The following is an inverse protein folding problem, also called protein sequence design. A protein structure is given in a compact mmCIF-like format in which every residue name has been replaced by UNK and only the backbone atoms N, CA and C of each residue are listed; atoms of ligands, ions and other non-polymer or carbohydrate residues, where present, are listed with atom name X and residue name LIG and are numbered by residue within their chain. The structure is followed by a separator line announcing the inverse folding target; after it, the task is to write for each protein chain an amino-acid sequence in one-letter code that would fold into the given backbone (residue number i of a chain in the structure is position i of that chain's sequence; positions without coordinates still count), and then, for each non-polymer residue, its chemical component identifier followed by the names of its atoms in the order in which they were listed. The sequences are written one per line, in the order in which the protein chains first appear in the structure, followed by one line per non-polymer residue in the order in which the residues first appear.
data_IF_132677579266
#
_entry.id   IF_132677579266
#
_cell.length_a   1.000
_cell.length_b   1.000
_cell.length_c   1.000
_cell.angle_alpha   90.00
_cell.angle_beta   90.00
_cell.angle_gamma   90.00
#
_symmetry.space_group_name_H-M   'P 1'
#
loop_
_entity.id
_entity.type
_entity.pdbx_description
1 polymer ?
#
# COMPACT_ATOMS: atom_id res chain seq x y z
N UNK A 1 7.37 44.29 40.96
CA UNK A 1 6.34 44.09 40.10
C UNK A 1 7.38 44.60 38.79
N UNK A 2 7.35 44.30 37.90
CA UNK A 2 6.11 43.17 36.92
C UNK A 2 7.25 42.40 35.82
N UNK A 3 5.92 41.74 35.74
CA UNK A 3 6.75 40.26 34.81
C UNK A 3 7.00 40.94 33.49
N UNK A 4 8.49 39.89 33.17
CA UNK A 4 9.05 40.14 31.72
C UNK A 4 8.32 38.78 30.96
N UNK A 5 7.28 38.77 30.26
CA UNK A 5 6.83 37.79 29.83
C UNK A 5 7.84 37.17 28.93
N UNK A 6 7.66 35.94 28.57
CA UNK A 6 8.61 35.01 27.66
C UNK A 6 7.27 34.75 26.82
N UNK A 7 6.76 35.01 25.63
CA UNK A 7 5.95 34.22 24.56
C UNK A 7 7.07 32.98 23.87
N UNK A 8 6.75 31.98 24.63
CA UNK A 8 7.23 30.36 24.17
C UNK A 8 6.78 30.64 23.00
N UNK A 9 7.12 30.44 21.61
CA UNK A 9 7.01 30.30 20.47
C UNK A 9 6.62 28.32 20.43
N UNK A 10 5.26 27.80 20.69
CA UNK A 10 5.34 26.56 20.34
C UNK A 10 5.44 26.41 18.71
N UNK A 11 6.10 26.01 18.63
CA UNK A 11 6.71 25.50 16.77
C UNK A 11 6.21 23.96 17.03
N UNK A 12 4.43 24.31 16.55
CA UNK A 12 3.93 22.74 16.37
C UNK A 12 4.62 21.80 14.32
N UNK A 13 5.24 21.24 15.28
CA UNK A 13 6.29 20.51 13.81
C UNK A 13 4.80 20.03 13.14
N UNK A 14 4.03 20.26 11.97
CA UNK A 14 3.19 19.01 11.79
C UNK A 14 4.48 18.03 11.14
N UNK A 15 4.03 16.98 12.10
CA UNK A 15 4.69 15.38 10.81
C UNK A 15 3.93 15.54 9.93
N UNK A 16 4.37 15.64 8.66
CA UNK A 16 3.78 15.00 7.41
C UNK A 16 3.63 13.45 7.43
N UNK A 17 2.14 13.07 7.75
CA UNK A 17 2.54 11.37 7.82
C UNK A 17 2.67 11.10 6.11
N UNK A 18 3.94 9.98 6.49
CA UNK A 18 3.92 9.24 5.07
C UNK A 18 2.68 8.44 4.42
N UNK A 19 2.29 8.70 3.81
CA UNK A 19 1.25 7.67 3.29
C UNK A 19 1.67 6.71 1.90
N UNK A 20 1.35 5.56 2.46
CA UNK A 20 1.95 4.51 1.59
C UNK A 20 0.70 4.23 0.76
N UNK A 21 0.78 4.66 -0.73
CA UNK A 21 -0.10 3.73 -1.93
C UNK A 21 0.24 2.99 -3.08
N UNK A 22 -0.64 2.32 -3.28
CA UNK A 22 -0.18 1.81 -4.84
C UNK A 22 -0.93 1.96 -5.69
N UNK A 23 -0.43 1.78 -6.74
CA UNK A 23 -1.41 2.52 -8.21
C UNK A 23 -1.67 0.72 -9.42
N UNK A 24 -2.44 0.95 -9.19
CA UNK A 24 -3.03 -0.92 -9.47
C UNK A 24 -4.08 -0.82 -10.84
N UNK A 25 -3.31 -1.09 -12.11
CA UNK A 25 -3.79 -0.91 -13.47
C UNK A 25 -4.65 -2.31 -13.96
N UNK A 26 -6.09 -2.61 -14.22
CA UNK A 26 -6.00 -3.46 -15.18
C UNK A 26 -7.44 -3.13 -16.27
N UNK A 27 -7.28 -3.43 -17.16
CA UNK A 27 -8.59 -3.27 -18.40
C UNK A 27 -8.37 -2.09 -18.59
N UNK A 28 -6.94 -1.20 -18.63
CA UNK A 28 -6.48 0.12 -18.89
C UNK A 28 -6.98 1.22 -17.68
N UNK A 29 -7.56 0.95 -17.08
CA UNK A 29 -7.99 1.79 -15.57
C UNK A 29 -6.76 1.81 -14.63
N UNK A 30 -6.70 2.51 -14.16
CA UNK A 30 -5.76 2.90 -13.01
C UNK A 30 -6.12 3.05 -11.48
N UNK A 31 -6.12 2.64 -10.55
CA UNK A 31 -7.03 2.80 -9.02
C UNK A 31 -5.79 3.42 -8.16
N UNK A 32 -5.81 4.02 -6.97
CA UNK A 32 -4.83 4.37 -6.53
C UNK A 32 -5.31 3.69 -4.67
N UNK A 33 -4.32 2.91 -4.33
CA UNK A 33 -5.21 2.16 -3.19
C UNK A 33 -3.99 2.61 -2.21
N UNK A 34 -4.40 3.29 -0.73
CA UNK A 34 -3.90 4.06 0.11
C UNK A 34 -4.62 3.24 1.46
N UNK A 35 -2.73 2.83 2.05
CA UNK A 35 -2.63 1.89 2.95
C UNK A 35 -2.82 2.94 4.50
N UNK A 36 -4.10 2.40 5.55
CA UNK A 36 -4.29 2.44 7.01
C UNK A 36 -3.52 1.99 8.03
N UNK A 37 -2.40 2.42 8.82
CA UNK A 37 -2.08 1.29 9.97
C UNK A 37 -2.99 0.03 10.46
N UNK A 38 -2.71 -0.73 9.96
CA UNK A 38 -3.76 -2.19 10.37
C UNK A 38 -2.94 -2.92 11.95
N UNK A 39 -3.90 -3.18 12.69
CA UNK A 39 -3.51 -4.11 14.08
C UNK A 39 -3.19 -5.29 13.61
N UNK A 40 -3.93 -5.96 12.87
CA UNK A 40 -3.49 -7.08 12.51
C UNK A 40 -3.75 -7.29 10.21
N UNK A 41 -2.98 -8.10 9.59
CA UNK A 41 -3.48 -8.08 8.32
C UNK A 41 -4.65 -8.66 7.95
N UNK A 42 -5.80 -9.73 8.65
CA UNK A 42 -6.48 -10.02 8.77
C UNK A 42 -7.68 -9.06 8.94
N UNK A 43 -7.94 -7.77 9.30
CA UNK A 43 -8.90 -6.72 9.45
C UNK A 43 -8.92 -5.69 8.27
N UNK A 44 -8.11 -6.19 7.03
CA UNK A 44 -7.98 -5.15 5.97
C UNK A 44 -8.56 -6.37 4.91
N UNK A 45 -10.07 -5.57 4.43
CA UNK A 45 -10.60 -5.96 3.04
C UNK A 45 -9.90 -6.01 1.78
N UNK A 46 -9.72 -6.78 0.84
CA UNK A 46 -9.29 -6.79 -0.46
C UNK A 46 -10.27 -5.96 -1.24
N UNK A 47 -9.34 -5.05 -2.15
CA UNK A 47 -10.52 -4.16 -2.94
C UNK A 47 -10.75 -4.58 -4.10
N UNK A 48 -11.99 -4.71 -4.99
CA UNK A 48 -11.93 -5.45 -6.17
C UNK A 48 -11.55 -4.04 -7.31
N UNK A 49 -10.71 -5.17 -8.23
CA UNK A 49 -10.16 -4.36 -9.07
C UNK A 49 -10.77 -4.96 -10.54
N UNK A 50 -11.58 -3.98 -11.06
CA UNK A 50 -12.38 -4.39 -12.59
C UNK A 50 -13.28 -5.65 -12.30
N UNK A 51 -13.41 -6.62 -12.98
CA UNK A 51 -14.09 -7.58 -12.84
C UNK A 51 -13.33 -8.75 -12.26
N UNK A 52 -12.53 -8.76 -12.26
CA UNK A 52 -11.61 -10.29 -11.99
C UNK A 52 -10.17 -10.53 -10.85
N UNK A 53 -10.32 -9.02 -10.39
CA UNK A 53 -9.00 -9.10 -9.40
C UNK A 53 -9.62 -8.48 -8.29
N UNK A 54 -8.67 -8.55 -6.88
CA UNK A 54 -9.06 -8.23 -6.03
C UNK A 54 -7.60 -7.91 -5.32
N UNK A 55 -7.09 -6.30 -4.38
CA UNK A 55 -5.91 -6.26 -4.30
C UNK A 55 -6.29 -5.72 -2.47
N UNK A 56 -5.26 -6.25 -2.14
CA UNK A 56 -5.08 -5.69 -0.53
C UNK A 56 -3.93 -5.68 -0.52
N UNK A 57 -3.73 -4.16 0.66
CA UNK A 57 -2.76 -3.30 0.67
C UNK A 57 -2.92 -3.31 2.50
N UNK A 58 -1.74 -3.75 3.09
CA UNK A 58 -1.65 -4.25 5.00
C UNK A 58 -0.31 -3.23 4.71
N UNK A 59 -0.72 -2.07 5.66
CA UNK A 59 0.42 -1.43 6.27
C UNK A 59 0.11 -2.21 8.26
N UNK A 60 1.40 -2.72 8.22
CA UNK A 60 1.28 -3.14 9.72
C UNK A 60 2.66 -2.20 10.42
N UNK A 61 2.24 -1.42 11.44
CA UNK A 61 3.22 -0.79 12.30
C UNK A 61 3.52 -1.31 13.73
N UNK A 62 2.87 -2.49 13.82
CA UNK A 62 3.09 -2.97 15.41
C UNK A 62 3.22 -4.88 15.30
N UNK A 63 4.47 -5.18 16.10
CA UNK A 63 4.90 -4.22 17.27
C UNK A 63 6.41 -3.77 16.44
N UNK A 64 6.70 -2.78 16.99
CA UNK A 64 7.92 -2.43 16.96
C UNK A 64 9.24 -3.04 16.28
N UNK A 65 9.77 -3.09 15.19
CA UNK A 65 10.55 -3.92 14.49
C UNK A 65 10.82 -5.31 13.60
N UNK A 66 9.06 -5.51 13.57
CA UNK A 66 8.01 -6.19 12.31
C UNK A 66 7.54 -5.74 11.68
N UNK A 67 7.48 -4.37 11.52
CA UNK A 67 6.98 -3.31 10.52
C UNK A 67 6.56 -3.77 9.12
N UNK A 68 5.98 -3.81 8.65
CA UNK A 68 5.89 -4.36 7.28
C UNK A 68 4.99 -3.80 6.39
N UNK A 69 4.98 -4.00 5.16
CA UNK A 69 3.99 -3.65 3.49
C UNK A 69 3.54 -4.98 3.56
N UNK A 70 2.80 -5.43 3.07
CA UNK A 70 1.96 -6.75 2.76
C UNK A 70 1.04 -6.51 1.68
N UNK A 71 1.13 -7.36 0.16
CA UNK A 71 0.54 -7.00 -1.04
C UNK A 71 -0.14 -8.27 -1.08
N UNK A 72 -0.91 -8.06 -1.22
CA UNK A 72 -1.89 -9.39 -2.09
C UNK A 72 -2.60 -9.33 -3.14
N UNK A 73 -2.41 -10.21 -4.43
CA UNK A 73 -3.41 -9.75 -5.30
C UNK A 73 -4.14 -11.58 -5.14
N UNK A 74 -5.68 -11.27 -5.51
CA UNK A 74 -6.09 -12.10 -5.75
C UNK A 74 -7.40 -12.12 -7.01
N UNK A 75 -7.90 -13.59 -7.62
CA UNK A 75 -8.56 -13.48 -8.61
C UNK A 75 -9.99 -13.43 -8.11
N UNK A 76 -11.04 -13.14 -8.12
CA UNK A 76 -12.26 -12.62 -7.98
C UNK A 76 -12.46 -14.29 -8.60
N UNK A 77 -12.72 -15.48 -8.26
CA UNK A 77 -13.80 -16.06 -8.18
C UNK A 77 -15.58 -16.82 -7.80
N UNK A 78 -16.53 -16.79 -8.33
CA UNK A 78 -17.79 -16.88 -8.12
C UNK A 78 -17.90 -18.26 -7.12
N UNK A 79 -18.33 -18.53 -5.95
CA UNK A 79 -18.68 -19.39 -5.20
C UNK A 79 -18.46 -20.96 -6.06
N UNK A 80 -18.34 -22.06 -5.11
CA UNK A 80 -17.43 -22.43 -3.71
C UNK A 80 -15.87 -21.75 -3.85
N UNK A 81 -15.60 -21.52 -4.88
CA UNK A 81 -14.18 -21.19 -5.08
C UNK A 81 -13.54 -19.81 -4.10
N UNK A 82 -14.53 -18.88 -4.23
CA UNK A 82 -14.13 -17.29 -3.95
C UNK A 82 -12.73 -17.25 -4.15
N UNK A 83 -12.41 -15.56 -3.16
CA UNK A 83 -11.02 -15.56 -3.54
C UNK A 83 -9.63 -16.57 -3.89
N UNK A 84 -8.97 -16.44 -4.56
CA UNK A 84 -8.09 -17.17 -4.97
C UNK A 84 -6.56 -15.92 -5.08
N UNK A 85 -5.60 -16.79 -4.02
CA UNK A 85 -4.56 -15.80 -4.41
C UNK A 85 -3.92 -16.04 -5.63
N UNK A 86 -3.62 -14.99 -6.47
CA UNK A 86 -2.81 -15.18 -7.27
C UNK A 86 -1.20 -14.54 -6.98
N UNK A 87 -0.73 -13.50 -6.12
CA UNK A 87 0.35 -13.42 -6.02
C UNK A 87 0.65 -12.62 -4.55
N UNK A 88 1.62 -12.75 -3.80
CA UNK A 88 1.98 -12.05 -2.61
C UNK A 88 3.23 -11.26 -2.66
N UNK A 89 3.40 -10.61 -2.06
CA UNK A 89 4.54 -9.51 -1.77
C UNK A 89 5.00 -8.89 -0.48
N UNK A 90 6.15 -9.20 0.28
CA UNK A 90 6.01 -8.53 1.79
C UNK A 90 7.34 -8.01 1.54
N UNK A 91 6.85 -6.76 1.58
CA UNK A 91 8.33 -5.51 2.43
C UNK A 91 8.47 -4.99 4.11
N UNK A 92 9.39 -4.90 4.35
CA UNK A 92 10.17 -3.88 5.43
C UNK A 92 9.30 -2.96 5.54
N UNK A 93 8.83 -2.11 6.20
CA UNK A 93 8.40 -0.87 6.71
C UNK A 93 9.58 -0.30 7.53
N UNK A 94 10.06 1.42 7.19
CA UNK A 94 10.01 1.86 5.85
C UNK A 94 10.70 1.11 4.67
N UNK A 95 10.28 1.00 3.39
CA UNK A 95 11.28 0.79 2.30
C UNK A 95 12.13 0.79 2.25
N UNK A 96 13.24 0.52 1.05
CA UNK A 96 14.54 1.35 1.07
C UNK A 96 14.20 2.02 0.29
N UNK A 97 15.41 3.41 0.70
CA UNK A 97 15.14 4.38 -0.32
C UNK A 97 15.01 4.21 -1.93
N UNK A 98 14.17 4.74 -3.07
CA UNK A 98 14.11 4.81 -4.15
C UNK A 98 15.42 5.56 -4.81
N UNK A 99 16.19 5.46 -5.60
CA UNK A 99 17.17 5.99 -6.55
C UNK A 99 16.29 6.86 -7.34
N UNK A 100 16.14 8.29 -7.40
CA UNK A 100 15.37 9.55 -8.24
C UNK A 100 15.72 8.78 -9.72
N UNK A 101 16.64 8.71 -10.02
CA UNK A 101 16.55 8.04 -11.60
C UNK A 101 15.73 7.16 -11.99
N UNK A 102 15.52 6.11 -10.80
CA UNK A 102 14.69 5.16 -11.24
C UNK A 102 13.35 4.72 -10.58
N UNK A 103 12.75 6.33 -10.26
CA UNK A 103 11.59 6.26 -9.22
C UNK A 103 10.05 5.88 -9.47
N UNK A 104 10.49 5.44 -11.03
CA UNK A 104 8.96 5.57 -11.84
C UNK A 104 8.00 4.57 -11.41
N UNK A 105 8.30 3.30 -10.74
CA UNK A 105 7.37 2.48 -9.96
C UNK A 105 7.92 2.27 -8.64
N UNK A 106 8.11 3.29 -7.94
CA UNK A 106 8.48 3.45 -6.44
C UNK A 106 9.16 2.23 -5.92
N UNK A 107 9.03 1.69 -4.61
CA UNK A 107 9.96 0.68 -3.87
C UNK A 107 9.80 -1.14 -4.49
N UNK A 108 8.39 -0.99 -4.69
CA UNK A 108 8.06 -2.27 -5.33
C UNK A 108 9.03 -2.61 -6.95
N UNK A 109 9.00 -1.94 -7.86
CA UNK A 109 8.89 -2.07 -8.84
C UNK A 109 7.36 -2.23 -9.88
N UNK A 110 7.46 -2.22 -10.67
CA UNK A 110 6.74 -2.43 -11.70
C UNK A 110 6.39 -4.29 -11.44
N UNK A 111 5.16 -4.41 -10.98
CA UNK A 111 4.61 -5.83 -11.15
C UNK A 111 3.74 -6.33 -11.54
N UNK A 112 3.61 -7.30 -12.26
CA UNK A 112 2.58 -7.92 -13.33
C UNK A 112 2.29 -9.17 -12.61
N UNK A 113 0.60 -9.26 -12.92
CA UNK A 113 -0.34 -10.35 -12.19
C UNK A 113 -0.95 -11.05 -13.40
N UNK A 114 -0.99 -12.33 -13.56
CA UNK A 114 -1.52 -12.90 -14.90
C UNK A 114 -2.58 -13.76 -13.80
N UNK A 115 -4.16 -13.55 -14.34
CA UNK A 115 -4.85 -14.13 -13.81
C UNK A 115 -5.78 -15.47 -15.30
N UNK A 116 -5.08 -17.02 -14.55
CA UNK A 116 -4.81 -17.81 -15.67
C UNK A 116 -5.91 -18.40 -16.53
N UNK A 117 -7.30 -18.47 -16.14
CA UNK A 117 -8.70 -18.84 -16.59
C UNK A 117 -9.06 -17.62 -17.86
N UNK A 118 -9.39 -16.80 -17.36
CA UNK A 118 -9.83 -15.54 -17.83
C UNK A 118 -8.96 -14.25 -18.78
N UNK A 119 -7.74 -15.15 -18.75
CA UNK A 119 -6.09 -14.15 -19.77
C UNK A 119 -6.31 -13.00 -18.85
N UNK A 120 -6.42 -12.83 -17.52
CA UNK A 120 -6.33 -10.88 -17.03
C UNK A 120 -5.03 -11.15 -16.80
N UNK A 121 -5.03 -9.46 -16.83
CA UNK A 121 -3.66 -8.82 -16.86
C UNK A 121 -3.72 -7.46 -15.89
N UNK A 122 -2.93 -7.65 -14.29
CA UNK A 122 -3.18 -6.77 -13.27
C UNK A 122 -1.68 -5.87 -13.20
N UNK A 123 -1.50 -5.26 -13.38
CA UNK A 123 0.03 -4.17 -13.06
C UNK A 123 -0.27 -3.63 -11.83
N UNK A 124 0.57 -3.59 -10.82
CA UNK A 124 0.88 -2.56 -9.81
C UNK A 124 2.46 -2.23 -9.55
N UNK A 125 2.32 -0.56 -8.83
CA UNK A 125 3.91 -0.68 -7.97
C UNK A 125 2.95 -0.08 -6.85
N UNK A 126 4.11 -0.05 -5.95
CA UNK A 126 3.83 1.14 -4.70
C UNK A 126 4.85 1.99 -4.17
N UNK A 127 4.53 3.23 -3.45
CA UNK A 127 5.49 4.00 -3.22
C UNK A 127 5.15 4.64 -1.86
N UNK A 128 5.89 5.62 -0.80
CA UNK A 128 5.60 6.26 0.37
C UNK A 128 6.00 8.10 -0.51
N UNK A 129 4.49 8.19 -0.34
CA UNK A 129 4.09 9.58 -0.41
C UNK A 129 4.06 10.44 0.63
N UNK A 130 4.82 11.46 0.54
CA UNK A 130 5.13 12.45 1.62
C UNK A 130 4.13 13.49 1.52
#
# INVERSE_FOLDING_TARGET
MKYLLLLAALTCHFAQAETLACHVSYGGETQVIRAQPAATPYSVAPTSIGSYFMFRLVLELQPPGLAAIKLYTYADREPPQGAVLLHQADYLYPPPPVDPRNSHYGFTGLQRVYEPIRDGELYYWCELTK
#
